data_IF_002315471315
#
_entry.id   IF_002315471315
#
_cell.length_a   1.000
_cell.length_b   1.000
_cell.length_c   1.000
_cell.angle_alpha   90.00
_cell.angle_beta   90.00
_cell.angle_gamma   90.00
#
_symmetry.space_group_name_H-M   'P 1'
#
loop_
_entity.id
_entity.type
_entity.pdbx_description
1 polymer ?
#
# COMPACT_ATOMS: atom_id res chain seq x y z
N UNK A 1 19.27 -7.80 -23.51
CA UNK A 1 19.09 -6.21 -24.90
C UNK A 1 18.28 -6.59 -25.87
N UNK A 2 18.00 -7.96 -26.65
CA UNK A 2 17.35 -8.04 -27.64
C UNK A 2 15.69 -8.18 -27.77
N UNK A 3 14.60 -8.10 -26.67
CA UNK A 3 13.47 -7.48 -26.23
C UNK A 3 13.13 -6.02 -26.37
N UNK A 4 14.48 -5.71 -25.75
CA UNK A 4 14.25 -4.22 -25.58
C UNK A 4 14.65 -3.42 -27.05
N UNK A 5 15.45 -3.76 -27.90
CA UNK A 5 15.83 -3.35 -29.06
C UNK A 5 14.47 -3.64 -30.20
N UNK A 6 13.53 -4.90 -29.91
CA UNK A 6 12.25 -5.31 -30.65
C UNK A 6 10.99 -4.21 -30.24
N UNK A 7 11.35 -3.91 -28.72
CA UNK A 7 10.03 -3.29 -28.50
C UNK A 7 10.53 -1.43 -29.16
N UNK A 8 12.04 -1.33 -29.32
CA UNK A 8 12.41 0.31 -29.33
C UNK A 8 12.25 -0.03 -31.06
N UNK A 9 12.35 -1.35 -32.03
CA UNK A 9 12.12 -0.57 -33.31
C UNK A 9 10.80 -0.32 -33.56
N UNK A 10 9.78 -1.10 -33.01
CA UNK A 10 8.39 -0.96 -32.95
C UNK A 10 7.91 0.32 -32.90
N UNK A 11 8.50 0.77 -31.07
CA UNK A 11 8.62 2.11 -30.82
C UNK A 11 8.40 3.89 -32.02
N UNK A 12 10.02 2.75 -32.93
CA UNK A 12 10.58 4.23 -33.74
C UNK A 12 9.81 3.35 -35.33
N UNK A 13 8.89 2.95 -35.76
CA UNK A 13 8.32 1.98 -36.54
C UNK A 13 9.35 2.03 -37.48
N UNK A 14 10.74 1.23 -37.41
CA UNK A 14 11.57 0.69 -38.04
C UNK A 14 11.17 -0.85 -38.47
N UNK A 15 11.58 -1.65 -39.70
CA UNK A 15 11.77 -2.26 -39.48
C UNK A 15 12.11 -3.61 -38.69
N UNK A 16 11.40 -4.74 -38.44
CA UNK A 16 12.14 -5.69 -37.11
C UNK A 16 13.15 -6.83 -38.31
N UNK A 17 14.02 -7.20 -37.51
CA UNK A 17 14.46 -8.22 -38.23
C UNK A 17 14.23 -9.80 -38.25
N UNK A 18 14.57 -10.06 -39.00
CA UNK A 18 14.42 -11.87 -38.92
C UNK A 18 13.79 -12.80 -37.71
N UNK A 19 14.92 -12.26 -36.85
CA UNK A 19 15.00 -12.72 -35.24
C UNK A 19 13.96 -11.93 -34.44
N UNK A 20 13.48 -11.01 -34.50
CA UNK A 20 12.88 -10.08 -33.92
C UNK A 20 11.42 -10.65 -34.73
N UNK A 21 11.33 -10.67 -35.45
CA UNK A 21 10.11 -11.41 -35.96
C UNK A 21 9.89 -12.59 -35.46
N UNK A 22 10.32 -13.63 -35.62
CA UNK A 22 10.85 -14.76 -35.14
C UNK A 22 10.28 -14.68 -33.56
N UNK A 23 10.68 -13.98 -32.86
CA UNK A 23 10.61 -13.55 -31.11
C UNK A 23 9.22 -13.24 -31.16
N UNK A 24 8.70 -11.97 -32.27
CA UNK A 24 7.02 -11.91 -32.21
C UNK A 24 6.37 -13.09 -31.98
N UNK A 25 6.21 -13.58 -33.22
CA UNK A 25 5.73 -14.72 -33.85
C UNK A 25 5.84 -16.38 -32.48
N UNK A 26 7.07 -16.22 -31.91
CA UNK A 26 7.04 -17.18 -30.42
C UNK A 26 6.25 -16.73 -29.37
N UNK A 27 6.03 -15.58 -29.35
CA UNK A 27 5.09 -14.91 -28.06
C UNK A 27 3.86 -16.30 -27.80
N UNK A 28 3.49 -17.21 -27.09
CA UNK A 28 2.64 -18.04 -26.99
C UNK A 28 1.08 -17.15 -26.77
N UNK A 29 0.07 -17.61 -27.58
CA UNK A 29 -1.16 -17.02 -27.77
C UNK A 29 -1.78 -17.47 -26.18
N UNK A 30 -1.12 -18.37 -25.80
CA UNK A 30 -1.48 -18.18 -23.81
C UNK A 30 -0.52 -18.89 -23.17
N UNK A 31 -0.49 -17.48 -22.38
CA UNK A 31 0.18 -17.68 -21.23
C UNK A 31 0.49 -18.60 -20.02
N UNK A 32 1.16 -19.20 -19.62
CA UNK A 32 0.78 -20.41 -18.43
C UNK A 32 0.22 -20.14 -17.28
N UNK A 33 -0.76 -20.58 -16.32
CA UNK A 33 -0.86 -20.59 -15.26
C UNK A 33 -0.35 -20.44 -14.15
N UNK A 34 -0.03 -19.17 -13.54
CA UNK A 34 0.59 -19.08 -12.17
C UNK A 34 0.59 -20.03 -10.88
N UNK A 35 1.61 -20.27 -10.58
CA UNK A 35 0.76 -21.22 -9.01
C UNK A 35 0.31 -20.60 -8.26
N UNK A 36 0.61 -19.16 -8.27
CA UNK A 36 -0.27 -18.21 -7.32
C UNK A 36 -1.65 -17.80 -8.00
N UNK A 37 -2.40 -18.36 -8.42
CA UNK A 37 -3.74 -18.18 -9.42
C UNK A 37 -4.07 -17.01 -9.81
N UNK A 38 -2.59 -16.18 -9.98
CA UNK A 38 -3.12 -14.60 -10.61
C UNK A 38 -2.87 -14.48 -11.97
N UNK A 39 -4.11 -14.23 -12.70
CA UNK A 39 -3.92 -14.48 -14.05
C UNK A 39 -3.01 -13.28 -15.00
N UNK A 40 -2.69 -12.98 -15.58
CA UNK A 40 -2.05 -12.22 -16.93
C UNK A 40 -3.39 -11.27 -17.07
N UNK A 41 -2.98 -9.83 -17.06
CA UNK A 41 -3.66 -8.93 -17.26
C UNK A 41 -4.30 -9.45 -19.13
N UNK A 42 -5.33 -8.99 -19.53
CA UNK A 42 -5.47 -8.53 -20.91
C UNK A 42 -5.59 -7.59 -21.23
N UNK A 43 -4.87 -7.02 -22.06
CA UNK A 43 -4.68 -5.19 -22.53
C UNK A 43 -6.28 -5.92 -23.56
N UNK A 44 -7.04 -3.97 -23.45
CA UNK A 44 -7.76 -4.22 -24.70
C UNK A 44 -7.72 -3.07 -25.44
N UNK A 45 -8.47 -2.34 -26.06
CA UNK A 45 -8.09 -0.88 -27.28
C UNK A 45 -9.34 -0.31 -26.46
N UNK A 46 -10.22 -0.84 -26.13
CA UNK A 46 -11.57 0.41 -25.18
C UNK A 46 -12.03 -0.30 -23.93
N UNK A 47 -12.13 0.82 -23.63
CA UNK A 47 -12.60 0.51 -21.51
C UNK A 47 -13.85 -0.34 -21.81
N UNK A 48 -14.77 -0.19 -22.82
CA UNK A 48 -16.40 -1.13 -23.10
C UNK A 48 -16.15 -2.27 -23.06
N UNK A 49 -14.78 -3.23 -23.69
CA UNK A 49 -13.92 -4.29 -24.00
C UNK A 49 -14.17 -4.74 -22.65
N UNK A 50 -12.91 -3.75 -21.99
CA UNK A 50 -13.00 -4.40 -20.93
C UNK A 50 -13.83 -4.65 -20.04
N UNK A 51 -15.05 -3.64 -19.60
CA UNK A 51 -16.14 -3.84 -18.73
C UNK A 51 -16.64 -4.84 -19.11
N UNK A 52 -17.30 -5.29 -20.20
CA UNK A 52 -18.03 -6.40 -21.08
C UNK A 52 -17.40 -7.38 -20.77
N UNK A 53 -16.08 -8.03 -21.54
CA UNK A 53 -15.34 -9.09 -20.63
C UNK A 53 -15.02 -9.39 -19.09
N UNK A 54 -15.04 -8.27 -18.37
CA UNK A 54 -15.22 -7.89 -16.80
C UNK A 54 -16.37 -8.09 -16.18
N UNK A 55 -17.74 -8.29 -16.73
CA UNK A 55 -18.81 -8.51 -16.22
C UNK A 55 -19.22 -9.68 -16.82
N UNK A 56 -18.39 -10.11 -17.80
CA UNK A 56 -18.91 -11.71 -17.64
C UNK A 56 -18.10 -12.59 -17.05
N UNK A 57 -16.98 -12.18 -17.40
CA UNK A 57 -15.90 -12.78 -16.22
C UNK A 57 -16.21 -13.18 -14.56
N UNK A 58 -17.23 -12.05 -14.09
CA UNK A 58 -17.81 -11.76 -13.05
C UNK A 58 -18.95 -12.94 -12.75
N UNK A 59 -19.47 -12.96 -13.44
CA UNK A 59 -20.59 -14.06 -13.67
C UNK A 59 -20.65 -15.15 -13.84
N UNK A 60 -19.24 -15.50 -14.45
CA UNK A 60 -18.74 -16.60 -14.72
C UNK A 60 -18.19 -17.65 -13.47
N UNK A 61 -17.54 -16.40 -12.47
CA UNK A 61 -17.38 -17.21 -10.96
C UNK A 61 -18.33 -17.46 -10.39
N UNK A 62 -18.15 -18.44 -9.56
CA UNK A 62 -19.08 -19.14 -8.36
C UNK A 62 -19.26 -18.34 -7.39
N UNK A 63 -20.49 -18.71 -6.49
CA UNK A 63 -20.45 -18.03 -5.60
C UNK A 63 -21.59 -16.84 -5.43
N UNK A 64 -22.09 -16.52 -4.28
CA UNK A 64 -22.70 -14.46 -4.27
C UNK A 64 -22.01 -13.65 -4.69
N UNK A 65 -22.41 -13.46 -5.46
CA UNK A 65 -22.20 -11.84 -5.96
C UNK A 65 -22.33 -10.52 -4.31
N UNK A 66 -21.60 -10.11 -4.07
CA UNK A 66 -21.42 -8.86 -2.79
C UNK A 66 -21.57 -7.54 -3.71
N UNK A 67 -22.31 -6.21 -3.47
CA UNK A 67 -22.17 -5.15 -4.41
C UNK A 67 -21.66 -4.52 -2.95
N UNK A 68 -20.67 -3.43 -3.61
CA UNK A 68 -20.30 -2.07 -2.02
C UNK A 68 -20.54 -1.06 -2.82
N UNK A 69 -21.71 -0.57 -1.99
CA UNK A 69 -21.37 1.23 -2.74
C UNK A 69 -20.55 2.22 -2.15
N UNK A 70 -20.17 3.18 -3.09
CA UNK A 70 -19.36 4.49 -2.72
C UNK A 70 -20.22 5.31 -1.70
N UNK A 71 -19.07 5.57 -0.76
CA UNK A 71 -19.25 6.54 0.32
C UNK A 71 -18.69 8.06 0.40
N UNK A 72 -19.16 8.53 -0.73
CA UNK A 72 -18.75 10.11 -1.11
C UNK A 72 -19.44 11.52 -0.04
N UNK A 73 -18.27 11.16 0.65
CA UNK A 73 -18.70 12.83 1.80
C UNK A 73 -17.55 14.06 1.12
N UNK A 74 -18.06 15.08 1.62
CA UNK A 74 -17.52 16.55 0.94
C UNK A 74 -17.73 16.73 2.53
N UNK A 75 -16.38 17.71 2.77
CA UNK A 75 -15.94 18.73 3.72
C UNK A 75 -15.23 19.73 3.52
N UNK A 76 -15.68 20.77 4.25
CA UNK A 76 -15.34 22.29 4.07
C UNK A 76 -14.11 22.07 5.23
N UNK A 77 -13.51 22.60 5.09
CA UNK A 77 -11.86 23.13 6.49
C UNK A 77 -12.55 23.85 7.41
N UNK A 78 -12.49 23.39 8.48
CA UNK A 78 -13.02 23.79 9.83
C UNK A 78 -12.15 24.99 9.61
N UNK A 79 -10.89 25.28 9.44
CA UNK A 79 -10.43 26.33 9.64
C UNK A 79 -10.43 27.18 8.51
N UNK A 80 -10.90 27.25 7.45
CA UNK A 80 -11.26 28.06 7.19
C UNK A 80 -12.34 28.61 7.38
N UNK A 81 -14.05 27.80 7.43
CA UNK A 81 -15.06 28.50 8.16
C UNK A 81 -14.47 29.68 8.84
N UNK A 82 -13.67 28.85 9.96
CA UNK A 82 -13.30 30.23 11.25
C UNK A 82 -13.23 31.35 10.99
N UNK A 83 -12.11 31.06 9.97
CA UNK A 83 -11.60 32.51 9.34
C UNK A 83 -12.63 33.41 8.85
N UNK A 84 -13.67 32.52 7.75
CA UNK A 84 -15.34 33.80 7.47
C UNK A 84 -15.46 33.79 8.41
N UNK A 85 -15.81 33.43 9.59
CA UNK A 85 -16.70 34.00 11.06
C UNK A 85 -15.90 35.17 11.58
N UNK A 86 -14.56 35.16 11.35
CA UNK A 86 -14.57 36.25 12.16
C UNK A 86 -13.85 37.43 11.32
N UNK A 87 -13.73 37.26 10.13
CA UNK A 87 -14.08 38.65 9.62
C UNK A 87 -15.26 39.33 8.92
N UNK A 88 -16.22 38.42 8.79
CA UNK A 88 -17.85 38.83 8.49
C UNK A 88 -18.56 38.87 9.40
N UNK A 89 -19.80 40.05 9.67
CA UNK A 89 -20.93 39.74 10.62
C UNK A 89 -21.64 38.63 10.53
N UNK A 90 -21.83 37.31 11.16
CA UNK A 90 -22.92 36.04 11.88
C UNK A 90 -23.45 35.98 10.30
N UNK A 91 -24.17 36.77 9.51
CA UNK A 91 -25.31 36.73 8.52
C UNK A 91 -24.43 36.47 6.97
N UNK A 92 -23.46 37.44 7.14
CA UNK A 92 -22.72 37.05 6.11
C UNK A 92 -21.63 35.96 5.63
N UNK A 93 -20.98 35.43 7.07
CA UNK A 93 -20.55 34.33 7.24
C UNK A 93 -21.94 33.03 6.49
N UNK A 94 -22.33 33.32 7.48
CA UNK A 94 -23.67 31.80 6.87
C UNK A 94 -23.82 31.97 5.73
N UNK A 95 -24.28 33.23 4.98
CA UNK A 95 -24.23 33.28 3.22
C UNK A 95 -23.45 32.62 2.37
N UNK A 96 -22.48 33.12 3.40
CA UNK A 96 -20.77 32.69 2.31
C UNK A 96 -20.46 31.37 2.76
N UNK A 97 -20.86 30.36 3.77
CA UNK A 97 -20.77 29.46 4.34
C UNK A 97 -21.65 28.46 2.80
N UNK A 98 -22.49 29.13 2.86
CA UNK A 98 -23.92 28.09 2.33
C UNK A 98 -23.47 28.47 0.89
N UNK A 99 -22.69 29.63 0.14
CA UNK A 99 -22.18 29.48 -1.24
C UNK A 99 -20.84 28.26 -1.58
N UNK A 100 -20.47 28.76 -0.77
CA UNK A 100 -19.30 27.97 -0.16
C UNK A 100 -19.46 26.36 -0.43
N UNK A 101 -20.11 25.81 0.29
CA UNK A 101 -20.67 24.56 0.26
C UNK A 101 -21.62 24.27 -0.66
N UNK A 102 -22.42 24.80 -1.50
CA UNK A 102 -23.39 24.53 -2.81
C UNK A 102 -21.59 24.25 -3.84
N UNK A 103 -21.13 25.43 -4.24
CA UNK A 103 -19.82 25.23 -5.04
C UNK A 103 -19.24 23.53 -4.70
N UNK A 104 -18.45 23.57 -3.41
CA UNK A 104 -17.78 22.32 -2.77
C UNK A 104 -18.57 20.78 -3.29
N UNK A 105 -20.14 21.02 -3.42
CA UNK A 105 -20.81 20.34 -3.75
C UNK A 105 -20.68 19.79 -5.33
N UNK A 106 -21.08 21.12 -5.99
CA UNK A 106 -21.50 20.96 -7.46
C UNK A 106 -19.49 20.01 -7.95
N UNK A 107 -18.38 20.75 -7.24
CA UNK A 107 -17.32 20.10 -8.26
C UNK A 107 -17.45 18.88 -7.48
N UNK A 108 -17.32 18.68 -6.31
CA UNK A 108 -17.23 17.26 -5.63
C UNK A 108 -18.26 16.09 -6.36
N UNK A 109 -19.33 16.26 -6.89
CA UNK A 109 -20.25 15.65 -7.54
C UNK A 109 -19.48 15.93 -9.45
N UNK A 110 -18.59 16.49 -10.11
CA UNK A 110 -18.34 16.32 -10.81
C UNK A 110 -17.19 15.25 -10.93
N UNK A 111 -16.21 15.57 -9.75
CA UNK A 111 -15.21 14.68 -9.74
C UNK A 111 -15.84 13.03 -9.64
N UNK A 112 -16.64 12.90 -9.01
CA UNK A 112 -17.02 11.75 -7.99
C UNK A 112 -17.49 10.55 -9.63
N UNK A 113 -18.39 12.06 -10.46
CA UNK A 113 -19.02 11.47 -11.67
C UNK A 113 -18.23 10.94 -12.64
N UNK A 114 -17.46 11.99 -12.93
CA UNK A 114 -16.04 11.68 -14.20
C UNK A 114 -15.04 11.78 -14.26
N UNK A 115 -14.48 11.87 -12.74
CA UNK A 115 -12.61 11.79 -12.42
C UNK A 115 -12.33 10.43 -12.06
N UNK A 116 -13.56 10.37 -10.88
CA UNK A 116 -13.02 9.54 -10.13
C UNK A 116 -12.50 7.76 -10.39
N UNK A 117 -11.78 7.42 -10.74
CA UNK A 117 -11.15 6.22 -11.12
C UNK A 117 -12.17 4.90 -10.16
N UNK A 118 -12.47 5.06 -9.45
CA UNK A 118 -13.23 4.02 -8.50
C UNK A 118 -14.74 4.29 -9.01
N UNK A 119 -15.31 2.90 -9.48
CA UNK A 119 -17.06 2.85 -9.72
C UNK A 119 -17.68 3.22 -8.28
N UNK A 120 -19.10 3.95 -8.38
CA UNK A 120 -19.92 4.03 -7.49
C UNK A 120 -20.30 2.70 -6.97
N UNK A 121 -20.28 1.55 -7.70
CA UNK A 121 -20.85 0.45 -7.24
C UNK A 121 -19.61 -0.60 -7.94
N UNK A 122 -18.84 -1.18 -6.77
CA UNK A 122 -18.26 -2.55 -7.39
C UNK A 122 -18.57 -4.01 -7.13
N UNK A 123 -19.63 -4.35 -8.00
CA UNK A 123 -19.65 -5.94 -7.54
C UNK A 123 -18.59 -6.67 -7.70
N UNK A 124 -18.38 -7.63 -6.21
CA UNK A 124 -17.55 -8.50 -6.42
C UNK A 124 -17.66 -10.04 -5.67
N UNK A 125 -16.93 -11.39 -6.35
CA UNK A 125 -17.23 -12.47 -5.43
C UNK A 125 -15.88 -13.28 -4.99
N UNK A 126 -16.09 -14.09 -4.39
CA UNK A 126 -14.92 -14.74 -3.99
C UNK A 126 -14.36 -15.37 -5.37
N UNK A 127 -12.87 -15.51 -5.09
CA UNK A 127 -11.99 -15.61 -6.47
C UNK A 127 -11.92 -15.04 -7.86
N UNK A 128 -12.65 -13.17 -7.79
CA UNK A 128 -12.25 -12.75 -8.03
C UNK A 128 -11.18 -11.79 -8.15
N UNK A 129 -10.25 -11.71 -9.44
CA UNK A 129 -9.55 -11.42 -9.54
C UNK A 129 -9.55 -9.70 -9.35
N UNK A 130 -8.79 -8.75 -8.38
CA UNK A 130 -8.50 -7.34 -8.56
C UNK A 130 -7.18 -6.75 -8.51
N UNK A 131 -7.38 -5.06 -8.95
CA UNK A 131 -6.19 -4.74 -9.04
C UNK A 131 -6.27 -3.38 -8.04
N UNK A 132 -5.34 -3.18 -7.17
CA UNK A 132 -5.07 -2.17 -6.41
C UNK A 132 -4.93 -0.36 -7.02
N UNK A 133 -6.03 0.24 -6.72
CA UNK A 133 -6.39 1.42 -7.44
C UNK A 133 -4.73 2.81 -7.15
N UNK A 134 -4.62 2.51 -5.63
CA UNK A 134 -3.50 3.64 -5.04
C UNK A 134 -2.78 3.06 -4.46
N UNK A 135 -1.64 3.60 -3.49
CA UNK A 135 -0.53 3.16 -2.82
C UNK A 135 -1.09 2.86 -1.78
N UNK A 136 -1.08 1.88 -0.98
CA UNK A 136 -1.29 1.58 0.32
C UNK A 136 0.20 1.20 1.16
N UNK A 137 0.48 0.68 0.69
CA UNK A 137 2.90 0.50 1.70
C UNK A 137 3.43 -0.11 0.69
N UNK A 138 3.69 1.04 -0.36
CA UNK A 138 5.05 0.48 -0.61
C UNK A 138 6.50 -0.03 -0.12
N UNK A 139 6.63 -0.30 1.14
CA UNK A 139 7.36 -1.50 1.85
C UNK A 139 7.02 -2.85 1.47
N UNK A 140 5.89 -3.12 1.61
CA UNK A 140 5.03 -4.26 1.71
C UNK A 140 4.91 -4.61 0.18
N UNK A 141 5.19 -3.84 -1.02
CA UNK A 141 4.59 -3.98 -2.45
C UNK A 141 3.30 -3.81 -2.91
N UNK A 142 2.39 -3.28 -1.35
CA UNK A 142 0.96 -2.73 -2.04
C UNK A 142 0.82 -1.10 -2.48
N UNK A 143 0.68 -1.30 -3.61
CA UNK A 143 1.15 -0.39 -4.42
C UNK A 143 -0.03 -0.14 -5.96
N UNK A 144 -0.41 1.00 -6.58
CA UNK A 144 -0.94 1.28 -7.76
C UNK A 144 -0.59 -0.06 -8.74
N UNK A 145 -1.85 -0.79 -9.33
CA UNK A 145 -1.11 -2.18 -10.20
C UNK A 145 -1.15 -3.19 -9.44
N UNK A 146 -0.81 -3.77 -8.11
CA UNK A 146 -0.97 -4.42 -7.40
C UNK A 146 -1.97 -5.50 -7.46
N UNK A 147 -1.89 -6.85 -7.80
CA UNK A 147 -3.04 -7.63 -8.16
C UNK A 147 -2.96 -8.88 -6.96
N UNK A 148 -4.44 -9.25 -6.79
CA UNK A 148 -4.86 -10.31 -5.79
C UNK A 148 -6.25 -10.82 -6.39
N UNK A 149 -6.38 -11.90 -5.67
CA UNK A 149 -7.51 -12.64 -5.74
C UNK A 149 -8.60 -12.64 -4.58
N UNK A 150 -9.74 -12.35 -4.56
CA UNK A 150 -10.55 -12.34 -3.50
C UNK A 150 -10.74 -13.63 -2.60
N UNK A 151 -10.19 -13.98 -1.76
CA UNK A 151 -10.60 -14.93 -0.92
C UNK A 151 -11.24 -15.31 0.27
N UNK A 152 -12.20 -13.88 0.53
CA UNK A 152 -13.31 -14.27 1.56
C UNK A 152 -14.03 -12.64 2.36
N UNK A 153 -14.88 -12.64 2.70
CA UNK A 153 -15.75 -11.47 3.55
C UNK A 153 -15.10 -11.26 5.02
N UNK A 154 -14.85 -10.41 5.43
CA UNK A 154 -14.84 -10.15 6.55
C UNK A 154 -15.39 -8.50 7.07
N UNK A 155 -15.99 -8.45 8.30
CA UNK A 155 -17.27 -7.08 8.39
C UNK A 155 -15.90 -6.33 9.36
N UNK A 156 -16.04 -5.02 8.82
CA UNK A 156 -15.05 -4.18 9.84
C UNK A 156 -14.74 -4.57 11.56
N UNK A 157 -15.88 -4.75 12.16
CA UNK A 157 -16.28 -4.80 13.36
C UNK A 157 -15.36 -6.20 13.77
N UNK A 158 -15.53 -6.55 13.07
CA UNK A 158 -14.60 -8.30 13.44
C UNK A 158 -13.41 -8.20 13.12
N UNK A 159 -12.79 -7.96 12.39
CA UNK A 159 -11.45 -7.64 11.50
C UNK A 159 -11.18 -6.53 12.80
N UNK A 160 -12.29 -5.20 13.13
CA UNK A 160 -11.34 -3.89 14.18
C UNK A 160 -11.04 -5.01 15.93
N UNK A 161 -12.22 -6.03 15.87
CA UNK A 161 -12.25 -6.53 17.02
C UNK A 161 -10.90 -7.54 17.36
N UNK A 162 -10.26 -8.29 16.20
CA UNK A 162 -9.16 -9.35 16.07
C UNK A 162 -7.95 -8.04 15.97
N UNK A 163 -7.61 -7.30 15.59
CA UNK A 163 -6.79 -6.41 15.34
C UNK A 163 -6.91 -5.36 17.36
N UNK A 164 -7.72 -5.49 17.93
CA UNK A 164 -7.33 -5.25 19.29
C UNK A 164 -7.26 -6.28 19.81
N UNK A 165 -7.38 -7.08 19.93
CA UNK A 165 -7.05 -8.70 21.37
C UNK A 165 -5.30 -8.18 20.37
N UNK A 166 -5.11 -8.95 19.05
CA UNK A 166 -3.20 -8.81 18.73
C UNK A 166 -2.61 -7.48 19.39
N UNK A 167 -3.44 -6.56 19.30
CA UNK A 167 -2.49 -5.41 20.05
C UNK A 167 -2.82 -5.40 21.61
N UNK A 168 -3.55 -6.20 21.97
CA UNK A 168 -3.12 -5.90 23.58
C UNK A 168 -2.68 -7.77 23.81
N UNK A 169 -2.45 -8.24 23.35
CA UNK A 169 -0.98 -9.77 23.06
C UNK A 169 -0.26 -8.77 22.96
N UNK A 170 0.23 -7.65 22.21
CA UNK A 170 1.70 -7.58 22.19
C UNK A 170 1.99 -6.48 23.01
N UNK A 171 0.88 -5.77 23.58
CA UNK A 171 0.85 -4.87 24.65
C UNK A 171 1.46 -5.66 26.14
N UNK A 172 0.77 -6.56 26.24
CA UNK A 172 1.24 -7.44 27.51
C UNK A 172 3.02 -8.28 27.25
N UNK A 173 2.85 -9.02 26.36
CA UNK A 173 4.61 -9.28 25.64
C UNK A 173 5.28 -8.10 26.11
N UNK A 174 5.29 -6.80 25.68
CA UNK A 174 6.01 -5.41 25.99
C UNK A 174 5.98 -5.47 27.56
N UNK A 175 5.16 -5.33 27.98
CA UNK A 175 5.34 -5.34 29.58
C UNK A 175 5.75 -6.32 30.49
N UNK A 176 5.65 -7.72 30.07
CA UNK A 176 6.57 -8.92 30.71
C UNK A 176 8.27 -8.55 29.78
N UNK A 177 8.55 -8.28 29.08
CA UNK A 177 10.11 -7.75 28.61
C UNK A 177 10.13 -6.66 29.12
N UNK A 178 9.47 -5.88 29.69
CA UNK A 178 9.90 -4.50 30.43
C UNK A 178 10.19 -5.09 31.75
N UNK A 179 9.36 -5.60 32.40
CA UNK A 179 9.32 -6.50 34.05
C UNK A 179 10.34 -7.11 34.25
N UNK A 180 11.21 -7.93 32.60
CA UNK A 180 11.93 -8.93 32.35
C UNK A 180 13.24 -8.58 33.07
N UNK A 181 13.25 -6.85 32.41
CA UNK A 181 14.51 -6.10 32.01
C UNK A 181 14.76 -5.09 33.07
N UNK A 182 13.20 -5.02 34.06
CA UNK A 182 14.00 -4.22 35.29
C UNK A 182 14.90 -3.86 35.81
N UNK A 183 16.20 -3.87 36.00
CA UNK A 183 17.19 -3.97 36.34
C UNK A 183 17.10 -4.53 37.69
N UNK A 184 18.10 -5.68 38.00
CA UNK A 184 18.50 -6.44 39.43
C UNK A 184 19.32 -5.31 40.18
N UNK A 185 19.08 -4.28 40.25
CA UNK A 185 19.35 -2.57 41.10
C UNK A 185 19.09 -2.61 42.73
N UNK A 186 19.43 -4.14 43.13
CA UNK A 186 19.41 -4.41 44.83
C UNK A 186 20.92 -5.46 44.49
N UNK A 187 21.10 -5.31 43.75
CA UNK A 187 22.54 -6.95 44.01
C UNK A 187 24.16 -6.15 43.21
N UNK A 188 24.62 -4.98 43.86
CA UNK A 188 26.17 -5.07 44.05
C UNK A 188 26.36 -3.38 44.82
N UNK A 189 26.33 -3.62 45.81
CA UNK A 189 27.01 -2.12 46.80
C UNK A 189 28.21 -2.88 47.46
N UNK A 190 29.51 -3.25 46.88
CA UNK A 190 30.49 -3.87 47.44
C UNK A 190 31.68 -2.94 46.62
N UNK A 191 31.45 -1.94 47.01
CA UNK A 191 32.59 -0.88 47.64
C UNK A 191 34.12 -1.57 47.00
N UNK A 192 34.30 -0.66 46.41
CA UNK A 192 35.61 -0.79 45.60
C UNK A 192 35.88 0.95 45.65
N UNK A 193 36.87 1.28 46.42
CA UNK A 193 37.38 2.80 46.33
C UNK A 193 38.51 2.80 45.50
N UNK A 194 38.43 3.10 44.34
CA UNK A 194 39.55 3.27 42.90
C UNK A 194 40.07 4.93 43.13
N UNK A 195 40.95 5.21 43.46
CA UNK A 195 42.18 6.26 43.42
C UNK A 195 41.63 7.03 42.26
N UNK A 196 41.67 8.41 42.61
CA UNK A 196 41.51 8.76 41.15
C UNK A 196 43.53 9.61 40.97
N UNK A 197 43.82 8.87 39.61
CA UNK A 197 44.97 9.76 39.28
C UNK A 197 44.85 11.06 38.63
N UNK A 198 45.52 12.28 39.45
CA UNK A 198 45.96 13.07 39.32
C UNK A 198 46.64 13.53 37.13
N UNK A 199 45.51 13.75 36.22
CA UNK A 199 46.62 13.86 35.20
C UNK A 199 46.98 15.71 35.07
N UNK A 200 48.14 16.55 35.13
CA UNK A 200 48.77 17.77 34.62
C UNK A 200 48.22 18.25 33.16
N UNK A 201 47.41 19.50 33.19
CA UNK A 201 47.47 20.32 32.15
C UNK A 201 48.91 20.89 31.80
N UNK A 202 48.94 20.62 30.41
CA UNK A 202 50.11 21.16 29.59
C UNK A 202 49.55 21.69 28.64
N UNK A 203 49.32 22.87 28.26
CA UNK A 203 49.15 23.43 26.57
C UNK A 203 49.60 22.65 25.48
N UNK A 204 48.61 22.42 24.53
CA UNK A 204 48.87 22.19 23.27
C UNK A 204 49.00 23.71 22.20
N UNK A 205 50.06 23.92 21.84
CA UNK A 205 49.91 24.87 20.72
C UNK A 205 49.43 24.37 19.48
N UNK A 206 48.88 25.41 18.70
CA UNK A 206 48.40 25.14 17.18
C UNK A 206 46.65 24.55 17.26
N UNK A 207 45.92 26.05 17.53
CA UNK A 207 44.33 25.98 16.78
C UNK A 207 44.28 25.52 15.54
N UNK A 208 43.40 24.02 15.40
CA UNK A 208 42.70 23.56 14.14
C UNK A 208 41.96 22.53 15.13
N UNK A 209 40.36 22.51 14.89
CA UNK A 209 39.62 21.72 15.13
C UNK A 209 39.75 20.22 14.48
N UNK A 210 39.75 19.30 15.20
CA UNK A 210 39.75 17.99 14.22
C UNK A 210 38.32 17.59 13.84
N UNK A 211 38.35 17.05 12.30
CA UNK A 211 37.31 17.10 11.32
C UNK A 211 36.51 15.76 11.65
N UNK A 212 35.25 15.87 11.69
CA UNK A 212 34.68 14.25 11.81
C UNK A 212 34.61 13.32 10.86
N UNK A 213 35.30 12.25 10.93
CA UNK A 213 35.46 11.43 10.45
C UNK A 213 33.95 10.53 10.12
N UNK A 214 33.85 9.52 9.69
CA UNK A 214 32.39 8.86 9.09
C UNK A 214 31.67 8.08 10.17
N UNK A 215 30.48 8.63 9.63
CA UNK A 215 29.46 7.70 11.03
C UNK A 215 29.43 6.11 10.64
N UNK A 216 29.66 5.49 11.65
CA UNK A 216 29.66 3.84 11.49
C UNK A 216 28.59 3.30 11.36
N UNK A 217 27.75 2.46 10.84
CA UNK A 217 26.72 1.82 10.58
C UNK A 217 26.64 0.66 11.28
N UNK A 218 25.89 0.38 11.92
CA UNK A 218 25.77 -1.02 12.90
C UNK A 218 24.23 -1.72 11.88
N UNK A 219 24.72 -3.08 11.32
CA UNK A 219 24.81 -4.00 11.94
C UNK A 219 23.38 -4.56 11.70
N UNK A 220 22.48 -5.22 11.07
CA UNK A 220 22.73 -6.81 10.50
C UNK A 220 22.47 -7.52 11.80
N UNK A 221 21.37 -7.67 11.83
CA UNK A 221 21.13 -9.12 12.78
C UNK A 221 19.84 -9.86 12.01
N UNK A 222 19.96 -10.94 11.49
CA UNK A 222 19.35 -12.20 11.07
C UNK A 222 18.83 -12.71 11.62
N UNK A 223 17.14 -12.25 11.25
CA UNK A 223 16.31 -13.73 11.86
C UNK A 223 15.68 -14.32 11.11
N UNK A 224 16.09 -15.75 10.38
CA UNK A 224 15.63 -16.50 9.29
C UNK A 224 13.73 -16.65 10.71
N UNK A 225 13.13 -16.15 10.00
CA UNK A 225 11.94 -17.26 10.30
C UNK A 225 10.69 -17.84 8.96
N UNK A 226 11.52 -19.23 8.89
CA UNK A 226 11.01 -19.94 8.04
C UNK A 226 8.90 -19.88 7.44
N UNK A 227 8.59 -19.85 6.99
CA UNK A 227 7.26 -20.04 6.69
C UNK A 227 7.13 -21.14 5.38
N UNK A 228 6.49 -22.43 6.06
CA UNK A 228 5.88 -23.06 4.92
C UNK A 228 4.45 -23.68 5.61
N UNK A 229 3.22 -23.66 5.34
CA UNK A 229 2.46 -24.60 4.84
C UNK A 229 1.29 -23.63 3.82
N UNK A 230 1.79 -24.56 2.49
CA UNK A 230 0.70 -24.46 1.22
C UNK A 230 -0.37 -25.05 1.63
N UNK A 231 -1.29 -25.33 1.71
CA UNK A 231 -2.95 -26.20 1.64
C UNK A 231 -3.41 -26.02 0.19
N UNK A 232 -2.79 -27.12 -0.59
CA UNK A 232 -2.93 -27.42 -1.79
C UNK A 232 -4.68 -27.73 -1.51
N UNK A 233 -5.35 -27.11 -2.54
CA UNK A 233 -6.89 -27.33 -2.79
C UNK A 233 -7.48 -27.45 -4.25
N UNK A 234 -8.44 -28.28 -4.54
CA UNK A 234 -8.23 -28.75 -6.17
C UNK A 234 -8.92 -27.74 -7.11
N UNK A 235 -7.65 -27.53 -7.88
CA UNK A 235 -8.56 -26.85 -9.47
C UNK A 235 -9.76 -26.28 -9.41
N UNK A 236 -10.53 -25.64 -9.69
CA UNK A 236 -11.50 -25.42 -10.39
C UNK A 236 -11.33 -24.10 -11.70
N UNK A 237 -11.69 -24.80 -12.79
CA UNK A 237 -11.27 -23.99 -14.10
C UNK A 237 -12.45 -23.06 -13.87
N UNK A 238 -12.30 -21.55 -13.30
CA UNK A 238 -12.54 -20.16 -13.49
C UNK A 238 -11.93 -19.29 -14.13
N UNK A 239 -12.11 -18.38 -15.78
CA UNK A 239 -11.93 -18.00 -16.46
C UNK A 239 -11.78 -15.96 -16.13
N UNK A 240 -10.70 -15.27 -16.46
CA UNK A 240 -10.10 -14.36 -15.85
C UNK A 240 -10.99 -12.72 -15.95
N UNK A 241 -11.31 -12.49 -14.37
CA UNK A 241 -12.09 -11.41 -14.03
C UNK A 241 -11.38 -10.08 -14.06
N UNK A 242 -11.88 -9.12 -14.09
CA UNK A 242 -11.33 -7.56 -13.07
C UNK A 242 -12.24 -6.59 -13.16
N UNK A 243 -12.01 -6.00 -11.85
CA UNK A 243 -12.83 -4.49 -11.67
C UNK A 243 -11.06 -3.42 -11.55
#
# INVERSE_FOLDING_TARGET
EEFVGLLNAIRKGKPLSRHQERLLSAVPQRLQDRADGIKPTILMCTNKDVGGYNERKLKDLPGPEKTFAANDKTCTDAEMIAIYRSRYSREEAEEQERKLEQELRQQSKKFFDDDCRAKKEIPLKVDAQVMLLYNLDLREGLANGSRGVLTGWQSTQAWMGEQRKQLGLLEDRLRQIDAACTPLASRRAHRTSFISPKVSTGPNPDGQPPDPGPLANPGRVGAAFALPTTRAGKAAHGAPFFV
#
